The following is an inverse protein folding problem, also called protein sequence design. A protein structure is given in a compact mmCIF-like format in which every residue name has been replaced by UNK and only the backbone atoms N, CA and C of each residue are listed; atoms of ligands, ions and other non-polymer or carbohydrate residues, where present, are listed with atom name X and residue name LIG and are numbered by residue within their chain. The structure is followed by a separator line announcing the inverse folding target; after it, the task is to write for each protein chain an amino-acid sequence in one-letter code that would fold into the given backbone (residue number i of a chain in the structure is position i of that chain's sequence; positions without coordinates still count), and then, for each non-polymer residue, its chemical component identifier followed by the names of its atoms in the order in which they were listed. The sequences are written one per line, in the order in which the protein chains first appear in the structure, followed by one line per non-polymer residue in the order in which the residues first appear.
data_IF_897600429443
#
_entry.id   IF_897600429443
#
_cell.length_a   1.000
_cell.length_b   1.000
_cell.length_c   1.000
_cell.angle_alpha   90.00
_cell.angle_beta   90.00
_cell.angle_gamma   90.00
#
_symmetry.space_group_name_H-M   'P 1'
#
loop_
_entity.id
_entity.type
_entity.pdbx_description
1 polymer ?
#
# COMPACT_ATOMS: atom_id res chain seq x y z
N UNK A 1 -5.33 8.40 -0.09
CA UNK A 1 -5.08 6.61 0.29
C UNK A 1 -4.14 5.76 -0.10
N UNK A 2 -3.90 5.57 -1.24
CA UNK A 2 -3.31 4.26 -2.45
C UNK A 2 -2.44 4.91 -1.77
N UNK A 3 -1.44 5.77 -2.03
CA UNK A 3 -0.01 5.98 -1.53
C UNK A 3 0.04 5.79 -0.02
N UNK A 4 -0.45 5.90 0.75
CA UNK A 4 -0.38 5.38 2.09
C UNK A 4 -0.15 4.15 2.49
N UNK A 5 -1.67 3.34 2.07
CA UNK A 5 -1.63 1.97 1.34
C UNK A 5 -0.16 1.27 0.44
N UNK A 6 0.37 2.30 -0.76
CA UNK A 6 1.19 1.92 -1.06
C UNK A 6 2.50 1.36 0.08
N UNK A 7 3.02 2.58 0.69
CA UNK A 7 3.71 3.18 1.83
C UNK A 7 3.47 1.62 2.77
N UNK A 8 2.72 1.76 3.27
CA UNK A 8 2.20 0.43 4.45
C UNK A 8 2.51 -1.01 4.34
N UNK A 9 1.97 -1.30 3.26
CA UNK A 9 2.36 -3.13 2.38
C UNK A 9 3.85 -3.02 2.54
N UNK A 10 4.95 -2.13 1.72
CA UNK A 10 5.97 -1.61 1.85
C UNK A 10 7.04 -2.18 2.79
N UNK A 11 6.62 -1.52 3.69
CA UNK A 11 6.95 -1.72 5.17
C UNK A 11 6.70 -2.75 5.69
N UNK A 12 5.88 -3.36 5.79
CA UNK A 12 5.00 -4.48 6.01
C UNK A 12 5.61 -5.73 5.07
N UNK A 13 6.03 -5.68 3.92
CA UNK A 13 6.49 -6.50 3.64
C UNK A 13 7.78 -6.95 4.08
N UNK A 14 8.63 -6.74 4.62
CA UNK A 14 9.82 -6.19 5.84
C UNK A 14 9.68 -7.68 6.91
N UNK A 15 8.48 -7.36 7.20
CA UNK A 15 8.16 -7.63 8.39
C UNK A 15 7.44 -9.06 8.67
N UNK A 16 7.09 -9.18 7.24
CA UNK A 16 5.99 -10.68 6.58
C UNK A 16 6.92 -11.49 6.28
N UNK A 17 8.50 -10.84 6.14
CA UNK A 17 9.48 -12.22 5.97
C UNK A 17 9.61 -12.01 3.89
N UNK A 18 8.72 -11.02 3.39
CA UNK A 18 8.88 -10.44 1.70
C UNK A 18 9.45 -9.72 1.84
N UNK A 19 10.63 -9.05 2.24
CA UNK A 19 11.72 -8.36 1.79
C UNK A 19 11.85 -8.08 0.03
N UNK A 20 12.04 -9.26 0.02
CA UNK A 20 12.04 -9.05 -1.74
C UNK A 20 11.24 -8.80 -2.78
N UNK A 21 9.65 -8.99 -2.21
CA UNK A 21 8.48 -8.48 -2.57
C UNK A 21 7.63 -7.30 -2.20
N UNK A 22 8.35 -6.15 -1.57
CA UNK A 22 8.90 -5.07 -1.21
C UNK A 22 8.17 -4.39 -2.26
N UNK A 23 8.77 -3.94 -3.48
CA UNK A 23 8.16 -2.89 -4.73
C UNK A 23 6.69 -3.88 -5.30
N UNK A 24 6.53 -4.71 -4.94
CA UNK A 24 5.07 -5.71 -5.18
C UNK A 24 3.80 -5.29 -4.47
N UNK A 25 4.50 -5.76 -3.01
CA UNK A 25 3.49 -4.74 -2.21
C UNK A 25 3.18 -3.36 -1.98
N UNK A 26 4.24 -2.43 -2.74
CA UNK A 26 4.02 -1.42 -2.68
C UNK A 26 2.78 -0.63 -4.44
N UNK A 27 3.18 -1.49 -5.23
CA UNK A 27 2.14 -1.69 -6.57
C UNK A 27 1.27 -2.40 -6.12
N UNK A 28 1.22 -3.28 -5.02
CA UNK A 28 -0.32 -3.83 -4.54
C UNK A 28 -1.10 -2.39 -3.82
N UNK A 29 -0.45 -1.86 -2.91
CA UNK A 29 -1.33 -0.46 -2.41
C UNK A 29 -1.48 0.35 -3.15
N UNK A 30 -0.83 0.89 -4.31
CA UNK A 30 -0.57 2.24 -4.88
C UNK A 30 -2.18 1.84 -6.07
N UNK A 31 -2.13 0.69 -6.70
CA UNK A 31 -2.91 0.32 -7.17
C UNK A 31 -4.60 -0.68 -6.74
N UNK A 32 -4.33 -0.16 -5.92
CA UNK A 32 -5.29 -1.09 -5.00
C UNK A 32 -7.12 0.17 -4.84
N UNK A 33 -6.71 1.36 -5.83
CA UNK A 33 -8.00 2.48 -5.90
C UNK A 33 -8.13 2.65 -7.68
N UNK A 34 -7.50 2.12 -8.39
CA UNK A 34 -7.01 2.31 -10.06
C UNK A 34 -8.42 2.46 -10.71
N UNK A 35 -9.16 1.86 -10.59
CA UNK A 35 -10.51 1.51 -11.13
C UNK A 35 -11.57 2.52 -9.77
N UNK A 36 -11.49 3.09 -9.07
CA UNK A 36 -12.14 4.11 -8.62
C UNK A 36 -11.73 5.48 -9.29
N UNK A 37 -10.22 5.44 -9.61
CA UNK A 37 -9.81 6.53 -10.04
C UNK A 37 -9.74 6.89 -11.52
N UNK A 38 -9.73 5.61 -12.48
CA UNK A 38 -10.21 5.78 -13.85
C UNK A 38 -11.52 5.88 -14.37
N UNK A 39 -12.41 4.91 -13.37
CA UNK A 39 -13.57 4.70 -13.70
C UNK A 39 -13.71 3.71 -14.66
N UNK A 40 -13.19 2.46 -14.77
CA UNK A 40 -13.32 1.26 -15.62
C UNK A 40 -13.34 0.12 -14.63
N UNK A 41 -13.50 -1.49 -14.81
CA UNK A 41 -13.44 -2.57 -13.75
C UNK A 41 -12.15 -2.84 -13.51
N UNK A 42 -11.63 -3.12 -12.41
CA UNK A 42 -10.23 -3.52 -12.09
C UNK A 42 -9.71 -4.44 -13.13
N UNK A 43 -10.36 -5.61 -13.58
CA UNK A 43 -9.85 -6.35 -14.43
C UNK A 43 -9.47 -6.10 -15.67
N UNK A 44 -10.00 -5.32 -16.49
CA UNK A 44 -9.39 -4.45 -17.70
C UNK A 44 -8.17 -3.47 -17.06
N UNK A 45 -8.36 -2.71 -16.12
CA UNK A 45 -7.17 -1.85 -16.05
C UNK A 45 -5.75 -3.27 -16.18
N UNK A 46 -5.86 -4.02 -15.31
CA UNK A 46 -5.29 -5.43 -15.07
C UNK A 46 -4.34 -5.88 -15.64
N UNK A 47 -5.07 -5.90 -17.20
CA UNK A 47 -4.61 -6.40 -18.59
C UNK A 47 -3.93 -5.64 -18.67
N UNK A 48 -3.35 -4.30 -18.58
CA UNK A 48 -2.71 -3.13 -19.51
C UNK A 48 -1.36 -2.82 -18.50
N UNK A 49 -1.83 -3.25 -17.29
CA UNK A 49 -0.48 -3.10 -16.01
C UNK A 49 0.59 -4.32 -16.12
N UNK A 50 1.52 -4.57 -16.50
CA UNK A 50 2.35 -5.47 -16.03
C UNK A 50 3.13 -5.96 -15.15
N UNK A 51 2.12 -6.37 -13.77
CA UNK A 51 1.84 -6.95 -13.20
C UNK A 51 2.07 -8.67 -12.67
N UNK A 52 2.84 -8.50 -11.48
CA UNK A 52 2.73 -10.28 -11.29
C UNK A 52 1.38 -10.66 -10.96
N UNK A 53 1.37 -12.45 -11.29
CA UNK A 53 0.11 -12.70 -11.33
C UNK A 53 -0.27 -12.99 -10.16
N UNK A 54 0.55 -12.81 -8.90
CA UNK A 54 -0.21 -13.23 -7.83
C UNK A 54 -1.20 -11.69 -6.96
N UNK A 55 0.16 -10.55 -7.18
CA UNK A 55 -0.59 -9.29 -7.15
C UNK A 55 -1.64 -9.06 -7.82
N UNK A 56 -2.01 -9.68 -9.10
CA UNK A 56 -3.21 -9.21 -9.96
C UNK A 56 -4.02 -9.85 -9.18
N UNK A 57 -3.86 -11.05 -9.10
CA UNK A 57 -5.29 -11.80 -8.62
C UNK A 57 -5.83 -11.30 -6.76
N UNK A 58 -4.69 -10.34 -6.22
CA UNK A 58 -5.25 -9.59 -4.89
C UNK A 58 -6.24 -8.37 -5.68
N UNK A 59 -5.47 -8.09 -6.68
CA UNK A 59 -6.54 -6.62 -6.68
C UNK A 59 -7.56 -6.83 -7.54
N UNK A 60 -7.63 -7.97 -8.37
CA UNK A 60 -8.76 -8.95 -9.11
C UNK A 60 -9.94 -9.67 -7.84
N UNK A 61 -9.77 -9.21 -6.59
CA UNK A 61 -10.25 -10.46 -5.78
C UNK A 61 -10.68 -11.70 -6.15
N UNK A 62 -9.33 -11.81 -7.11
CA UNK A 62 -9.56 -13.45 -7.01
C UNK A 62 -8.76 -14.26 -6.67
N UNK A 63 -7.61 -13.80 -5.94
CA UNK A 63 -6.43 -14.59 -5.09
C UNK A 63 -7.11 -15.44 -3.90
N UNK A 64 -6.57 -16.36 -3.95
CA UNK A 64 -6.76 -18.06 -3.11
C UNK A 64 -7.26 -17.65 -1.72
N UNK A 65 -7.71 -18.00 -1.12
CA UNK A 65 -7.96 -17.79 0.32
C UNK A 65 -6.55 -18.03 1.50
N UNK A 66 -6.03 -17.29 1.45
CA UNK A 66 -4.72 -17.34 2.60
C UNK A 66 -3.97 -17.00 1.92
N UNK A 67 -4.22 -16.42 0.46
CA UNK A 67 -2.50 -16.00 -0.28
C UNK A 67 -1.85 -14.56 0.47
N UNK A 68 -0.54 -15.00 0.46
CA UNK A 68 0.26 -14.13 1.93
C UNK A 68 0.05 -12.74 1.40
N UNK A 69 -0.20 -12.43 -0.04
CA UNK A 69 -0.24 -11.25 -0.69
C UNK A 69 -1.71 -10.34 -0.05
N UNK A 70 -2.65 -10.98 -0.21
CA UNK A 70 -4.46 -10.94 0.45
C UNK A 70 -4.21 -11.03 1.39
N UNK A 71 -3.42 -11.25 2.51
CA UNK A 71 -3.42 -11.17 3.87
C UNK A 71 -2.63 -9.67 4.49
N UNK A 72 -1.78 -9.54 4.00
CA UNK A 72 -1.10 -8.01 3.59
C UNK A 72 -2.04 -6.88 3.44
N UNK A 73 -2.57 -7.33 1.90
CA UNK A 73 -3.16 -5.92 1.79
C UNK A 73 -4.79 -6.16 2.47
N UNK A 74 -5.15 -7.15 3.08
CA UNK A 74 -6.26 -7.05 4.26
C UNK A 74 -5.48 -6.48 5.69
N UNK A 75 -4.57 -6.68 6.08
CA UNK A 75 -4.48 -6.20 7.44
C UNK A 75 -4.01 -4.56 7.15
N UNK A 76 -3.68 -4.22 5.93
CA UNK A 76 -3.29 -2.68 5.88
C UNK A 76 -5.01 -1.54 5.51
N UNK A 77 -5.91 -2.49 5.02
CA UNK A 77 -7.22 -2.20 4.76
C UNK A 77 -7.59 -1.92 6.19
N UNK A 78 -7.61 -3.12 7.22
CA UNK A 78 -8.44 -3.27 8.28
C UNK A 78 -7.83 -2.19 9.66
N UNK A 79 -6.71 -1.86 9.20
CA UNK A 79 -6.00 -0.72 10.08
C UNK A 79 -6.47 0.55 9.94
N UNK A 80 -6.48 1.01 8.25
CA UNK A 80 -7.30 1.95 7.73
C UNK A 80 -8.45 2.62 8.08
N UNK A 81 -9.57 1.14 8.38
CA UNK A 81 -10.96 1.15 8.13
C UNK A 81 -11.38 1.17 10.00
N UNK A 82 -9.77 0.84 11.13
CA UNK A 82 -10.02 1.17 12.63
C UNK A 82 -10.91 -0.59 12.82
N UNK A 83 -10.90 -1.27 11.81
CA UNK A 83 -11.29 -2.87 11.55
C UNK A 83 -10.60 -3.30 12.86
N UNK A 84 -10.28 -3.29 14.21
CA UNK A 84 -9.75 -3.94 15.25
C UNK A 84 -9.58 -5.63 15.33
N UNK A 85 -11.17 -5.62 14.81
CA UNK A 85 -11.94 -7.43 15.50
C UNK A 85 -10.60 -8.18 13.86
N UNK A 86 -11.22 -7.67 13.02
CA UNK A 86 -10.15 -8.28 11.56
C UNK A 86 -8.51 -7.83 11.93
N UNK A 87 -7.78 -6.69 12.40
CA UNK A 87 -6.52 -6.46 12.71
C UNK A 87 -5.86 -7.82 13.56
N UNK A 88 -6.93 -7.79 14.71
CA UNK A 88 -6.44 -9.13 15.78
C UNK A 88 -6.60 -10.45 15.18
N UNK A 89 -7.20 -10.87 14.26
CA UNK A 89 -7.45 -11.56 13.36
C UNK A 89 -6.01 -12.36 12.40
N UNK A 90 -5.99 -10.99 11.65
CA UNK A 90 -4.85 -10.99 10.32
C UNK A 90 -3.15 -10.32 11.23
N UNK A 91 -3.13 -10.05 12.23
CA UNK A 91 -1.91 -10.22 13.07
C UNK A 91 -1.27 -11.43 13.63
N UNK A 92 -2.30 -12.51 14.23
CA UNK A 92 -1.79 -13.77 14.32
C UNK A 92 -1.84 -14.26 13.40
N UNK A 93 -2.23 -14.72 12.01
CA UNK A 93 -1.99 -15.16 10.59
C UNK A 93 -0.66 -15.14 10.20
N UNK A 94 -0.12 -13.90 10.03
CA UNK A 94 0.83 -13.08 9.40
C UNK A 94 2.02 -13.14 9.88
N UNK A 95 1.82 -13.52 12.11
CA UNK A 95 2.76 -13.55 12.77
C UNK A 95 3.70 -11.54 12.86
N UNK A 96 2.83 -10.83 12.23
CA UNK A 96 3.22 -8.93 12.97
C UNK A 96 2.27 -8.71 13.89
N UNK A 97 3.18 -7.96 14.79
CA UNK A 97 2.34 -7.48 15.80
C UNK A 97 1.20 -6.19 15.38
N UNK A 98 0.24 -6.05 15.98
CA UNK A 98 -0.78 -4.80 15.63
C UNK A 98 0.54 -3.65 16.09
N UNK A 99 1.49 -3.54 16.74
CA UNK A 99 1.88 -2.81 17.54
C UNK A 99 2.70 -2.02 16.18
N UNK A 100 3.48 -3.13 15.57
CA UNK A 100 4.27 -2.81 14.37
C UNK A 100 2.78 -2.44 13.10
N UNK A 101 2.29 -2.85 12.85
CA UNK A 101 1.38 -2.74 12.04
C UNK A 101 0.81 -1.08 12.31
N UNK A 102 0.46 -0.48 13.07
CA UNK A 102 -0.32 0.63 13.88
C UNK A 102 1.44 2.05 13.51
N UNK A 103 2.47 1.56 14.15
CA UNK A 103 3.94 1.85 13.37
C UNK A 103 4.18 2.44 12.13
N UNK A 104 3.86 1.28 11.49
CA UNK A 104 4.09 1.04 10.08
C UNK A 104 3.20 2.58 9.41
N UNK A 105 2.05 2.49 9.74
CA UNK A 105 1.31 3.11 9.28
C UNK A 105 1.29 4.77 9.59
N UNK A 106 1.51 4.76 10.48
CA UNK A 106 2.57 6.24 11.08
C UNK A 106 3.63 6.71 10.17
N UNK A 107 4.26 5.68 10.46
CA UNK A 107 5.63 6.12 8.99
C UNK A 107 5.06 6.35 8.00
N UNK A 108 4.28 5.59 7.60
CA UNK A 108 3.63 5.70 5.79
C UNK A 108 2.91 6.83 5.77
N UNK A 109 2.17 7.62 6.42
CA UNK A 109 1.82 8.96 6.83
C UNK A 109 2.95 9.99 6.92
N UNK A 110 3.58 9.83 7.70
CA UNK A 110 4.62 11.07 7.95
C UNK A 110 5.24 11.08 6.72
N UNK A 111 5.99 9.71 6.17
CA UNK A 111 6.44 9.55 4.52
C UNK A 111 5.47 10.20 3.30
N UNK A 112 4.26 10.36 3.40
CA UNK A 112 3.46 10.84 2.32
C UNK A 112 3.28 11.98 2.56
N UNK A 113 3.41 12.84 4.22
CA UNK A 113 3.14 13.99 3.95
C UNK A 113 4.73 14.69 3.31
N UNK A 114 5.58 14.43 3.84
CA UNK A 114 6.74 14.59 3.00
C UNK A 114 6.73 14.96 1.73
N UNK A 115 6.10 13.54 1.05
CA UNK A 115 6.30 13.31 -0.47
C UNK A 115 4.96 14.79 -0.92
N UNK A 116 3.99 14.91 -0.40
CA UNK A 116 3.31 15.98 -0.62
C UNK A 116 3.85 17.33 -0.36
N UNK A 117 4.14 17.64 0.92
CA UNK A 117 4.89 18.86 1.48
C UNK A 117 6.16 19.58 0.61
N UNK A 118 7.07 18.40 0.59
CA UNK A 118 8.33 18.60 -0.31
C UNK A 118 8.28 19.19 -1.63
N UNK A 119 7.09 18.92 -2.45
CA UNK A 119 6.49 19.11 -3.54
C UNK A 119 6.98 20.86 -3.62
N UNK A 120 6.76 21.57 -2.45
CA UNK A 120 6.55 23.09 -2.96
C UNK A 120 7.86 23.47 -2.29
N UNK A 121 8.71 22.80 -1.99
CA UNK A 121 10.09 23.51 -1.44
C UNK A 121 11.18 24.00 -2.89
N UNK A 122 10.85 23.63 -3.89
CA UNK A 122 11.67 23.77 -5.01
C UNK A 122 11.35 25.06 -6.04
N UNK A 123 10.60 25.77 -5.59
CA UNK A 123 10.59 27.30 -6.39
C UNK A 123 11.28 28.71 -5.95
N UNK A 124 12.13 28.48 -5.47
CA UNK A 124 12.62 30.19 -4.70
C UNK A 124 12.77 30.99 -6.24
N UNK A 125 12.29 31.82 -6.60
CA UNK A 125 12.64 33.13 -7.65
C UNK A 125 13.95 33.40 -7.19
N UNK A 126 14.89 33.38 -8.30
CA UNK A 126 15.93 34.28 -8.80
C UNK A 126 16.06 35.26 -9.29
N UNK A 127 15.60 36.31 -8.32
CA UNK A 127 15.39 37.99 -9.41
C UNK A 127 16.66 38.28 -10.16
N UNK A 128 16.14 38.70 -11.02
CA UNK A 128 17.20 39.88 -11.45
C UNK A 128 17.82 40.71 -11.07
N UNK A 129 18.74 41.07 -11.68
CA UNK A 129 19.50 42.57 -10.98
C UNK A 129 21.09 41.87 -10.45
N UNK A 130 21.98 42.37 -11.47
CA UNK A 130 22.21 43.15 -12.58
C UNK A 130 23.97 43.00 -13.43
#
# INVERSE_FOLDING_TARGET
MALLRARLLEILASQAGLRNRSGDLFLLGLFSLLDAMVGRPMEELLSEVGLPADVRAVLAGSAPAGARLGRLYRLALACEQGDWDTLRVLTRETGIEAGTVANGYVAAAEWCAEVFCGADAGRTPSRRTG
#
